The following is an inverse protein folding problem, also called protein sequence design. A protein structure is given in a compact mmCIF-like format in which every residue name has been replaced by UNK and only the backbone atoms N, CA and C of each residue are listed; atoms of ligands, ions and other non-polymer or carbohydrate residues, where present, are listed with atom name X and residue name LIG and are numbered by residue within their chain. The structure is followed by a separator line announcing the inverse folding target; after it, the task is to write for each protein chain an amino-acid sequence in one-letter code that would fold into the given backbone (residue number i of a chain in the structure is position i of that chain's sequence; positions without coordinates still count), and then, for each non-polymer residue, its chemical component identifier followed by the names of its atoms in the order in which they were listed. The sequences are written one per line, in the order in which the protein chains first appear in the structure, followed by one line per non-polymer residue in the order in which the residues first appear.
data_IF_954338696332
#
_entry.id   IF_954338696332
#
_cell.length_a   1.000
_cell.length_b   1.000
_cell.length_c   1.000
_cell.angle_alpha   90.00
_cell.angle_beta   90.00
_cell.angle_gamma   90.00
#
_symmetry.space_group_name_H-M   'P 1'
#
loop_
_entity.id
_entity.type
_entity.pdbx_description
1 polymer ?
#
# COMPACT_ATOMS: atom_id res chain seq x y z
N UNK A 1 -9.98 14.25 2.24
CA UNK A 1 -10.08 12.79 2.85
C UNK A 1 -9.43 13.17 4.47
N UNK A 2 -10.17 12.44 5.60
CA UNK A 2 -9.57 12.93 7.11
C UNK A 2 -7.96 11.72 6.91
N UNK A 3 -6.95 12.31 7.58
CA UNK A 3 -5.69 11.43 8.27
C UNK A 3 -6.11 10.78 9.38
N UNK A 4 -6.22 9.46 9.13
CA UNK A 4 -6.35 8.76 9.99
C UNK A 4 -5.15 8.08 10.23
N UNK A 5 -4.90 8.92 11.97
CA UNK A 5 -3.67 8.42 12.39
C UNK A 5 -3.49 6.71 12.69
N UNK A 6 -2.81 6.06 12.50
CA UNK A 6 -2.63 5.09 13.44
C UNK A 6 -1.27 4.95 13.86
N UNK A 7 -1.40 4.10 15.18
CA UNK A 7 -0.22 3.69 15.98
C UNK A 7 1.28 3.35 15.24
N UNK A 8 2.75 3.55 15.73
CA UNK A 8 3.38 3.48 14.79
C UNK A 8 3.94 2.01 14.60
N UNK A 9 3.30 1.23 15.41
CA UNK A 9 3.38 -0.46 15.39
C UNK A 9 2.52 -0.88 14.32
N UNK A 10 1.73 0.38 13.97
CA UNK A 10 0.80 0.04 12.45
C UNK A 10 1.51 0.13 11.62
N UNK A 11 2.78 1.03 10.93
CA UNK A 11 2.96 1.57 10.06
C UNK A 11 3.80 0.72 8.87
N UNK A 12 3.76 0.93 7.73
CA UNK A 12 4.56 -0.08 6.66
C UNK A 12 5.99 0.40 6.66
N UNK A 13 6.26 -0.91 6.98
CA UNK A 13 7.76 -0.79 6.93
C UNK A 13 8.33 -1.52 5.59
N UNK A 14 8.95 -0.66 4.10
CA UNK A 14 9.39 -1.36 3.41
C UNK A 14 10.96 -1.28 3.43
N UNK A 15 11.32 -2.68 2.49
CA UNK A 15 12.52 -3.40 2.76
C UNK A 15 13.72 -2.56 2.76
N UNK A 16 13.52 -1.32 2.21
CA UNK A 16 14.62 -0.16 1.98
C UNK A 16 14.47 0.76 3.31
N UNK A 17 13.78 0.78 3.74
CA UNK A 17 13.85 1.39 5.23
C UNK A 17 12.36 2.64 5.15
N UNK A 18 11.52 2.12 3.81
CA UNK A 18 10.93 3.70 3.75
C UNK A 18 9.69 3.24 4.64
N UNK A 19 9.28 4.46 5.03
CA UNK A 19 8.34 3.97 5.82
C UNK A 19 6.66 5.18 6.07
N UNK A 20 5.71 4.05 5.33
CA UNK A 20 4.52 4.71 4.96
C UNK A 20 3.40 4.64 6.28
N UNK A 21 3.12 5.87 6.78
CA UNK A 21 2.39 5.84 8.16
C UNK A 21 0.62 6.07 7.91
N UNK A 22 0.45 6.71 7.04
CA UNK A 22 -1.05 6.38 6.76
C UNK A 22 -1.04 5.92 5.37
N UNK A 23 -2.62 5.94 5.26
CA UNK A 23 -3.32 5.38 3.54
C UNK A 23 -3.05 6.40 2.32
N UNK A 24 -3.01 7.24 2.99
CA UNK A 24 -2.31 8.74 1.67
C UNK A 24 -1.55 8.57 1.71
N UNK A 25 -0.06 8.32 1.62
CA UNK A 25 0.94 8.30 1.53
C UNK A 25 1.72 7.62 0.71
N UNK A 26 0.48 6.03 0.77
CA UNK A 26 0.69 4.46 0.21
C UNK A 26 1.03 4.98 -1.89
N UNK A 27 0.14 5.84 -2.32
CA UNK A 27 0.02 6.03 -4.06
C UNK A 27 1.47 6.41 -4.70
N UNK A 28 2.04 7.66 -3.50
CA UNK A 28 3.28 7.80 -3.72
C UNK A 28 4.63 7.02 -3.29
N UNK A 29 4.40 6.76 -2.37
CA UNK A 29 5.39 5.53 -1.87
C UNK A 29 5.68 4.42 -2.94
N UNK A 30 4.51 3.82 -3.52
CA UNK A 30 4.47 2.93 -4.61
C UNK A 30 5.31 3.65 -5.89
N UNK A 31 4.60 4.90 -6.08
CA UNK A 31 5.53 5.12 -7.19
C UNK A 31 7.10 5.57 -7.31
N UNK A 32 7.80 6.02 -5.92
CA UNK A 32 8.80 6.18 -6.25
C UNK A 32 9.59 5.02 -5.76
N UNK A 33 8.81 4.04 -5.29
CA UNK A 33 9.24 2.26 -4.88
C UNK A 33 10.38 1.78 -5.79
N UNK A 34 11.65 1.13 -5.67
CA UNK A 34 11.68 0.50 -6.79
C UNK A 34 11.82 -0.95 -6.94
N UNK A 35 11.41 -1.54 -8.21
CA UNK A 35 11.15 -3.17 -8.58
C UNK A 35 11.42 -4.04 -8.32
N UNK A 36 12.60 -4.09 -7.30
CA UNK A 36 13.48 -4.90 -5.89
C UNK A 36 13.02 -5.00 -5.00
N UNK A 37 12.24 -3.82 -4.31
CA UNK A 37 11.67 -3.57 -3.27
C UNK A 37 10.25 -3.71 -3.10
N UNK A 38 9.69 -3.28 -4.14
CA UNK A 38 8.23 -3.73 -4.61
C UNK A 38 8.15 -5.40 -4.53
N UNK A 39 8.68 -6.02 -5.42
CA UNK A 39 8.54 -7.68 -5.98
C UNK A 39 9.02 -8.20 -4.27
N UNK A 40 9.46 -7.87 -3.52
CA UNK A 40 9.52 -7.87 -2.42
C UNK A 40 8.37 -8.42 -1.33
N UNK A 41 7.86 -7.23 -1.34
CA UNK A 41 5.86 -7.25 -0.73
C UNK A 41 4.80 -7.55 -1.71
N UNK A 42 5.34 -7.82 -2.91
CA UNK A 42 4.29 -7.99 -4.15
C UNK A 42 5.04 -8.98 -5.10
N UNK A 43 4.78 -10.04 -4.81
CA UNK A 43 5.34 -11.74 -5.31
C UNK A 43 3.99 -12.71 -5.84
N UNK A 44 4.38 -14.22 -5.53
CA UNK A 44 3.37 -15.06 -6.24
C UNK A 44 3.01 -15.57 -4.96
N UNK A 45 3.15 -15.24 -3.95
CA UNK A 45 2.87 -15.70 -2.26
C UNK A 45 2.09 -14.67 -1.70
N UNK A 46 2.41 -13.60 -2.01
CA UNK A 46 1.95 -12.07 -1.15
C UNK A 46 2.16 -10.94 -1.87
N UNK A 47 1.41 -10.02 -0.97
CA UNK A 47 0.70 -8.62 -1.11
C UNK A 47 0.89 -7.94 0.23
N UNK A 48 1.67 -7.37 0.43
CA UNK A 48 2.01 -7.06 1.73
C UNK A 48 1.34 -5.41 2.06
N UNK A 49 0.81 -4.95 1.42
CA UNK A 49 0.22 -3.89 0.69
C UNK A 49 -1.13 -3.83 0.96
N UNK A 50 -2.10 -5.66 0.42
CA UNK A 50 -2.94 -5.90 0.62
C UNK A 50 -3.19 -6.37 1.93
N UNK A 51 -2.41 -6.33 2.50
CA UNK A 51 -2.90 -7.47 4.05
C UNK A 51 -2.47 -5.68 5.40
N UNK A 52 -1.82 -4.90 4.85
CA UNK A 52 -2.17 -3.83 5.34
C UNK A 52 -3.24 -2.96 5.15
N UNK A 53 -3.79 -2.80 3.79
CA UNK A 53 -4.85 -1.80 3.63
C UNK A 53 -6.26 -2.44 4.22
N UNK A 54 -5.76 -3.95 4.51
CA UNK A 54 -7.53 -4.88 5.16
C UNK A 54 -7.14 -4.64 6.30
N UNK A 55 -6.20 -4.92 7.08
CA UNK A 55 -6.33 -5.25 9.06
C UNK A 55 -5.62 -3.71 9.37
N UNK A 56 -5.27 -3.17 8.60
CA UNK A 56 -4.66 -1.43 9.27
C UNK A 56 -5.62 -0.69 9.08
N UNK A 57 -6.55 -0.97 8.42
CA UNK A 57 -7.79 0.34 7.92
C UNK A 57 -8.99 0.03 7.55
N UNK A 58 -8.91 -1.23 7.87
CA UNK A 58 -10.37 -1.98 7.55
C UNK A 58 -10.96 -1.66 5.92
N UNK A 59 -10.16 -1.58 4.70
CA UNK A 59 -10.74 -0.90 3.77
C UNK A 59 -10.35 -2.02 2.68
N UNK A 60 -11.50 -3.20 2.83
CA UNK A 60 -11.82 -4.54 2.32
C UNK A 60 -11.94 -4.25 0.69
N UNK A 61 -12.60 -2.96 0.82
CA UNK A 61 -12.90 -2.84 -0.90
C UNK A 61 -11.42 -2.39 -1.75
N UNK A 62 -11.06 -1.54 -1.17
CA UNK A 62 -9.55 -1.39 -1.78
C UNK A 62 -8.66 -2.37 -2.09
N UNK A 63 -8.42 -2.93 -0.38
CA UNK A 63 -7.71 -4.60 -0.36
C UNK A 63 -8.08 -5.41 -1.66
N UNK A 64 -9.03 -5.39 -1.57
CA UNK A 64 -9.73 -6.65 -2.78
C UNK A 64 -9.38 -5.94 -4.16
N UNK A 65 -9.25 -4.62 -4.68
CA UNK A 65 -8.82 -4.21 -5.50
C UNK A 65 -7.65 -3.60 -6.06
N UNK A 66 -7.07 -4.61 -4.78
CA UNK A 66 -5.35 -4.23 -5.38
C UNK A 66 -4.57 -5.31 -5.05
N UNK A 67 -5.42 -6.49 -4.27
CA UNK A 67 -4.69 -8.14 -4.34
C UNK A 67 -4.07 -8.72 -5.26
N UNK A 68 -3.98 -8.80 -6.54
CA UNK A 68 -3.56 -9.20 -7.36
C UNK A 68 -3.14 -8.96 -8.44
N UNK A 69 -2.84 -6.91 -7.91
CA UNK A 69 -2.12 -6.39 -8.51
C UNK A 69 -0.16 -6.41 -8.54
N UNK A 70 0.17 -6.81 -9.20
CA UNK A 70 1.70 -6.71 -9.21
C UNK A 70 2.39 -5.79 -10.27
N UNK A 71 2.35 -4.95 -10.58
CA UNK A 71 2.80 -3.68 -11.05
C UNK A 71 2.49 -2.23 -10.22
N UNK A 72 3.45 -1.75 -9.78
CA UNK A 72 3.81 -0.50 -8.82
C UNK A 72 2.42 0.33 -9.19
N UNK A 73 2.63 1.08 -10.37
CA UNK A 73 2.21 1.93 -11.05
C UNK A 73 0.53 1.69 -11.22
N UNK A 74 0.30 0.53 -11.33
CA UNK A 74 -1.03 0.68 -11.42
C UNK A 74 -1.87 0.53 -9.98
N UNK A 75 -0.84 -0.62 -9.07
CA UNK A 75 -1.69 -0.51 -7.08
C UNK A 75 -1.86 1.43 -7.48
N UNK A 76 -0.21 2.30 -7.62
CA UNK A 76 -0.38 3.37 -7.29
C UNK A 76 -1.76 4.56 -7.62
N UNK A 77 -2.12 4.16 -8.91
CA UNK A 77 -3.55 4.81 -9.46
C UNK A 77 -4.75 4.07 -8.76
N UNK A 78 -4.51 2.31 -8.25
CA UNK A 78 -5.92 2.58 -7.63
C UNK A 78 -6.24 2.76 -6.58
N UNK A 79 -5.14 2.98 -5.60
CA UNK A 79 -4.82 3.45 -4.63
C UNK A 79 -5.89 4.93 -4.56
N UNK A 80 -4.83 5.79 -5.44
CA UNK A 80 -4.87 7.14 -5.45
C UNK A 80 -6.77 7.22 -5.81
N UNK A 81 -7.39 6.69 -6.71
CA UNK A 81 -8.36 6.64 -7.17
C UNK A 81 -9.79 6.13 -6.30
N UNK A 82 -9.04 5.28 -5.54
CA UNK A 82 -10.25 5.00 -4.31
C UNK A 82 -10.48 6.17 -2.95
N UNK A 83 -9.17 6.56 -3.22
CA UNK A 83 -8.61 7.77 -2.05
C UNK A 83 -8.91 9.27 -2.26
N UNK A 84 -9.41 9.46 -3.43
CA UNK A 84 -9.42 11.35 -3.76
C UNK A 84 -10.39 10.94 -5.15
N UNK A 85 -11.33 10.07 -5.92
CA UNK A 85 -12.35 10.19 -6.76
C UNK A 85 -13.59 9.51 -6.29
#
# INVERSE_FOLDING_TARGET
MEILNIAPEKYFYAKDGTVIKHLGELPDALRAMSPEVFSHHVNSEKNDFHSWVNDVFLHSKLARKIKSTKNKEMMAKKVFMELYL
#
